data_IF_193305518883
#
_entry.id   IF_193305518883
#
_cell.length_a   1.000
_cell.length_b   1.000
_cell.length_c   1.000
_cell.angle_alpha   90.00
_cell.angle_beta   90.00
_cell.angle_gamma   90.00
#
_symmetry.space_group_name_H-M   'P 1'
#
loop_
_entity.id
_entity.type
_entity.pdbx_description
1 polymer ?
#
# COMPACT_ATOMS: atom_id res chain seq x y z
N UNK A 1 17.18 -1.24 20.24
CA UNK A 1 16.70 -1.94 19.23
C UNK A 1 15.41 -1.50 18.43
N UNK A 2 16.02 -0.97 16.82
CA UNK A 2 14.44 -0.96 16.25
C UNK A 2 13.64 -2.02 16.05
N UNK A 3 12.51 -2.27 15.94
CA UNK A 3 11.56 -3.01 15.76
C UNK A 3 11.38 -4.08 14.36
N UNK A 4 11.62 -4.76 14.33
CA UNK A 4 11.56 -5.28 12.92
C UNK A 4 10.56 -5.25 12.29
N UNK A 5 10.34 -4.86 10.87
CA UNK A 5 9.64 -4.89 10.19
C UNK A 5 9.81 -5.96 8.68
N UNK A 6 9.39 -6.88 8.21
CA UNK A 6 9.13 -7.51 7.49
C UNK A 6 8.47 -7.55 5.97
N UNK A 7 8.75 -7.32 5.22
CA UNK A 7 8.53 -6.48 3.96
C UNK A 7 7.95 -7.03 2.80
N UNK A 8 7.50 -8.03 2.42
CA UNK A 8 7.05 -9.12 1.17
C UNK A 8 6.44 -8.00 0.15
N UNK A 9 7.66 -7.80 -1.08
CA UNK A 9 7.40 -7.15 -2.16
C UNK A 9 8.39 -6.13 -2.36
N UNK A 10 9.96 -6.04 -2.39
CA UNK A 10 10.31 -4.47 -2.82
C UNK A 10 10.51 -4.01 -3.93
N UNK A 11 9.33 -4.13 -4.26
CA UNK A 11 8.78 -3.16 -5.93
C UNK A 11 8.67 -1.98 -5.62
N UNK A 12 7.94 -1.62 -6.73
CA UNK A 12 7.76 0.15 -6.47
C UNK A 12 6.98 0.58 -5.34
N UNK A 13 5.71 -0.01 -4.92
CA UNK A 13 5.06 0.60 -3.73
C UNK A 13 5.92 0.17 -2.71
N UNK A 14 6.32 -0.98 -2.55
CA UNK A 14 7.27 -1.32 -1.05
C UNK A 14 8.50 -0.26 -1.11
N UNK A 15 9.40 -0.23 -2.08
CA UNK A 15 10.37 0.64 -1.81
C UNK A 15 9.92 2.12 -1.67
N UNK A 16 8.96 2.42 -2.28
CA UNK A 16 8.36 4.11 -2.81
C UNK A 16 7.68 4.50 -1.74
N UNK A 17 6.65 3.60 -1.09
CA UNK A 17 5.47 4.18 0.13
C UNK A 17 5.79 3.69 1.15
N UNK A 18 5.77 2.09 1.02
CA UNK A 18 5.84 1.24 2.68
C UNK A 18 6.92 1.58 3.14
N UNK A 19 7.98 1.23 3.02
CA UNK A 19 9.55 1.14 3.69
C UNK A 19 9.51 2.75 4.06
N UNK A 20 9.38 4.21 3.07
CA UNK A 20 9.65 5.43 4.31
C UNK A 20 8.25 5.64 5.14
N UNK A 21 7.61 4.87 5.14
CA UNK A 21 6.31 5.09 6.43
C UNK A 21 6.76 3.99 7.53
N UNK A 22 7.21 2.72 7.20
CA UNK A 22 7.80 2.20 8.28
C UNK A 22 8.96 2.73 8.70
N UNK A 23 9.94 3.45 8.29
CA UNK A 23 11.14 3.75 8.91
C UNK A 23 10.76 4.98 9.76
N UNK A 24 9.40 5.86 9.56
CA UNK A 24 8.93 6.93 10.03
C UNK A 24 8.62 6.54 11.67
N UNK A 25 8.08 5.44 11.43
CA UNK A 25 7.75 4.75 12.61
C UNK A 25 8.66 3.87 13.29
N UNK A 26 10.14 4.30 13.11
CA UNK A 26 10.99 3.63 14.05
C UNK A 26 11.26 1.66 13.56
N UNK A 27 10.95 1.51 12.60
CA UNK A 27 11.48 0.16 12.02
C UNK A 27 12.31 -0.17 10.97
N UNK A 28 13.07 -1.13 11.60
CA UNK A 28 14.13 -1.47 10.87
C UNK A 28 13.33 -2.23 9.66
N UNK A 29 13.54 -2.19 8.14
CA UNK A 29 13.04 -3.02 7.33
C UNK A 29 13.97 -3.64 6.76
N UNK A 30 13.18 -4.96 6.15
CA UNK A 30 14.05 -5.93 6.00
C UNK A 30 12.64 -6.47 4.47
N UNK A 31 13.27 -6.64 3.35
CA UNK A 31 12.36 -6.73 2.41
C UNK A 31 12.62 -8.31 2.00
N UNK A 32 11.23 -8.78 1.56
CA UNK A 32 11.33 -10.20 0.86
C UNK A 32 10.76 -10.16 -0.57
N UNK A 33 11.90 -10.32 -1.27
CA UNK A 33 11.21 -10.61 -2.69
C UNK A 33 11.68 -11.90 -3.71
N UNK A 34 11.08 -12.09 -4.85
CA UNK A 34 11.65 -13.13 -5.35
C UNK A 34 12.47 -12.87 -7.05
N UNK A 35 12.69 -11.45 -6.72
CA UNK A 35 13.92 -11.17 -7.75
C UNK A 35 15.02 -10.64 -6.96
N UNK A 36 15.99 -11.63 -7.35
CA UNK A 36 16.99 -11.78 -6.89
C UNK A 36 18.42 -10.85 -7.14
N UNK A 37 17.79 -10.91 -8.27
CA UNK A 37 18.69 -9.28 -8.83
C UNK A 37 18.28 -7.88 -8.26
N UNK A 38 17.08 -7.83 -7.85
CA UNK A 38 16.75 -7.16 -6.83
C UNK A 38 17.39 -6.73 -5.18
N UNK A 39 16.85 -8.23 -4.60
CA UNK A 39 17.49 -8.27 -3.37
C UNK A 39 19.06 -8.44 -3.39
N UNK A 40 19.84 -8.54 -4.27
CA UNK A 40 21.50 -8.45 -4.42
C UNK A 40 21.73 -6.84 -4.79
N UNK A 41 21.13 -6.10 -5.46
CA UNK A 41 21.17 -4.55 -5.51
C UNK A 41 20.69 -3.92 -3.76
N UNK A 42 19.77 -4.27 -3.28
CA UNK A 42 19.52 -3.68 -1.60
C UNK A 42 20.45 -3.90 -0.89
N UNK A 43 20.53 -4.99 -0.98
CA UNK A 43 22.17 -5.45 -0.27
C UNK A 43 23.22 -4.98 -0.28
N UNK A 44 23.44 -4.60 -1.74
CA UNK A 44 25.28 -4.10 -1.58
C UNK A 44 24.97 -2.56 -1.64
N UNK A 45 24.04 -1.73 -1.61
CA UNK A 45 23.76 -0.54 -1.85
C UNK A 45 23.11 -0.01 -0.01
N UNK A 46 22.13 -1.16 0.23
CA UNK A 46 21.47 -0.66 1.81
C UNK A 46 20.50 0.78 1.63
N UNK A 47 20.94 1.75 1.15
CA UNK A 47 20.23 2.93 0.53
C UNK A 47 19.91 2.90 -0.41
N UNK A 48 18.46 3.97 -0.54
CA UNK A 48 18.00 4.75 -1.90
C UNK A 48 17.06 5.63 -1.53
N UNK A 49 16.77 6.88 -2.58
CA UNK A 49 16.36 8.00 -2.61
C UNK A 49 14.97 7.60 -3.07
N UNK A 50 13.69 8.25 -2.60
CA UNK A 50 12.47 8.36 -3.28
C UNK A 50 12.16 9.83 -2.76
N UNK A 51 12.05 10.29 -4.41
CA UNK A 51 11.47 11.82 -4.51
C UNK A 51 10.24 11.59 -4.89
N UNK A 52 9.73 13.26 -5.11
CA UNK A 52 8.58 13.55 -5.19
C UNK A 52 8.16 14.40 -6.75
N UNK A 53 7.15 13.74 -7.59
CA UNK A 53 6.88 14.65 -8.38
C UNK A 53 6.90 15.97 -8.59
N UNK A 54 7.24 16.74 -9.18
CA UNK A 54 6.88 17.99 -9.05
C UNK A 54 7.66 19.16 -7.80
N UNK A 55 8.17 18.37 -6.51
CA UNK A 55 9.04 19.15 -5.54
C UNK A 55 10.41 18.38 -5.87
N UNK A 56 11.15 19.39 -6.34
CA UNK A 56 12.66 18.81 -6.26
C UNK A 56 13.20 18.84 -5.12
N UNK A 57 12.56 19.41 -3.47
CA UNK A 57 13.01 19.37 -2.73
C UNK A 57 12.75 18.20 -1.98
N UNK A 58 11.97 17.39 -2.19
CA UNK A 58 11.35 16.55 -1.66
C UNK A 58 11.85 15.13 -1.63
N UNK A 59 13.28 14.44 -1.26
CA UNK A 59 14.13 13.67 -1.37
C UNK A 59 13.75 13.03 -0.36
N UNK A 60 13.56 11.90 0.30
CA UNK A 60 13.47 10.75 1.23
C UNK A 60 14.90 10.20 0.82
N UNK A 61 15.81 10.00 1.88
CA UNK A 61 17.20 8.80 2.05
C UNK A 61 16.76 7.87 2.59
N UNK A 62 16.31 6.45 2.29
CA UNK A 62 15.83 5.16 2.86
C UNK A 62 17.09 4.82 3.00
N UNK A 63 17.66 4.51 4.20
CA UNK A 63 18.90 3.71 4.68
C UNK A 63 18.69 2.55 5.68
N UNK A 64 19.47 1.75 6.07
CA UNK A 64 19.54 0.56 6.11
C UNK A 64 18.84 -0.38 6.38
N UNK A 65 18.29 -0.58 4.99
CA UNK A 65 17.58 -1.81 4.14
C UNK A 65 18.36 -2.54 4.37
N UNK A 66 17.48 -3.77 3.71
CA UNK A 66 18.27 -5.09 3.69
C UNK A 66 17.22 -5.82 2.72
N UNK A 67 17.14 -6.93 2.18
CA UNK A 67 16.62 -7.62 1.61
C UNK A 67 16.81 -9.39 1.69
N UNK A 68 15.90 -9.78 1.43
CA UNK A 68 16.55 -11.50 1.33
C UNK A 68 15.17 -12.01 0.53
N UNK A 69 15.72 -13.17 -0.09
CA UNK A 69 15.09 -14.18 -1.23
C UNK A 69 14.09 -14.94 -0.74
N UNK A 70 13.23 -14.68 -1.25
CA UNK A 70 11.73 -15.52 -0.59
C UNK A 70 11.94 -17.23 -0.60
N UNK A 71 12.85 -17.79 -1.43
CA UNK A 71 13.45 -19.31 -1.28
C UNK A 71 14.49 -19.23 -0.31
N UNK A 72 14.87 -18.55 0.41
CA UNK A 72 16.02 -18.48 1.36
C UNK A 72 15.31 -18.91 2.69
N UNK A 73 14.64 -20.11 2.60
CA UNK A 73 13.59 -20.85 4.02
C UNK A 73 14.47 -20.06 4.92
N UNK A 74 15.74 -20.48 5.60
CA UNK A 74 16.18 -20.34 6.75
C UNK A 74 16.50 -19.17 7.10
N UNK A 75 17.06 -18.21 6.30
CA UNK A 75 16.74 -17.01 6.79
C UNK A 75 15.52 -16.13 6.99
N UNK A 76 14.69 -16.79 6.10
CA UNK A 76 13.09 -16.33 6.31
C UNK A 76 12.14 -16.22 7.35
N UNK A 77 12.81 -17.67 7.97
CA UNK A 77 12.28 -18.22 9.30
C UNK A 77 12.67 -17.52 10.34
N UNK A 78 13.70 -17.00 10.29
CA UNK A 78 14.24 -16.66 11.37
C UNK A 78 13.96 -14.86 11.55
N UNK A 79 13.53 -14.28 10.50
CA UNK A 79 13.14 -13.37 10.52
C UNK A 79 11.86 -13.04 10.85
N UNK A 80 10.82 -14.05 10.47
CA UNK A 80 9.64 -13.72 10.32
C UNK A 80 9.29 -14.33 12.18
N UNK A 81 10.25 -15.20 12.75
CA UNK A 81 10.63 -15.25 14.33
C UNK A 81 10.83 -13.80 14.85
N UNK A 82 11.43 -12.61 14.19
CA UNK A 82 12.10 -11.72 14.98
C UNK A 82 11.21 -10.61 14.82
N UNK A 83 10.16 -10.73 13.73
CA UNK A 83 9.08 -9.53 13.28
C UNK A 83 8.56 -9.15 14.07
N UNK A 84 8.27 -7.85 14.41
CA UNK A 84 7.17 -7.60 15.52
C UNK A 84 5.91 -6.75 14.44
N UNK A 85 6.17 -6.87 12.75
CA UNK A 85 5.09 -6.22 11.76
C UNK A 85 5.59 -7.28 10.86
N UNK A 86 4.65 -8.05 10.17
CA UNK A 86 4.96 -8.66 8.64
C UNK A 86 4.01 -7.65 8.07
N UNK A 87 4.38 -7.75 6.50
CA UNK A 87 3.39 -7.13 5.98
C UNK A 87 3.18 -6.80 4.44
N UNK A 88 2.96 -7.00 2.99
CA UNK A 88 2.89 -6.99 1.98
C UNK A 88 2.53 -5.93 0.80
N UNK A 89 2.99 -5.82 -0.17
CA UNK A 89 2.51 -5.13 -1.55
C UNK A 89 3.08 -5.98 -2.61
N UNK A 90 2.80 -7.19 -2.86
CA UNK A 90 3.24 -8.10 -4.23
C UNK A 90 1.92 -8.20 -5.00
N UNK A 91 0.68 -7.44 -4.84
CA UNK A 91 -0.10 -8.15 -5.32
C UNK A 91 -1.27 -8.91 -4.41
N UNK A 92 -2.36 -8.70 -4.58
CA UNK A 92 -3.57 -9.25 -4.09
C UNK A 92 -3.64 -10.59 -4.27
N UNK A 93 -3.60 -11.40 -4.97
CA UNK A 93 -3.25 -12.61 -5.45
C UNK A 93 -2.15 -13.74 -4.35
N UNK A 94 -0.63 -12.54 -4.20
CA UNK A 94 0.40 -14.11 -3.76
C UNK A 94 -0.14 -13.67 -2.17
N UNK A 95 -1.10 -12.83 -1.50
CA UNK A 95 -0.77 -12.71 0.14
C UNK A 95 -1.49 -14.13 0.82
N UNK A 96 -2.10 -14.83 -0.36
CA UNK A 96 -2.38 -16.32 0.90
C UNK A 96 -1.37 -17.39 1.24
N UNK A 97 -0.58 -17.26 -0.52
CA UNK A 97 0.87 -18.06 -0.54
C UNK A 97 1.55 -17.55 0.63
N UNK A 98 1.95 -16.30 0.82
CA UNK A 98 2.46 -15.67 1.48
C UNK A 98 2.05 -16.09 3.10
N UNK A 99 0.84 -15.96 3.57
CA UNK A 99 0.18 -16.49 4.20
C UNK A 99 0.25 -17.57 5.25
N UNK A 100 0.38 -18.69 4.68
CA UNK A 100 0.77 -19.97 4.39
C UNK A 100 2.41 -20.10 4.43
N UNK A 101 3.13 -19.76 3.88
CA UNK A 101 4.76 -20.06 4.17
C UNK A 101 5.41 -19.15 5.40
N UNK A 102 4.79 -17.83 6.06
CA UNK A 102 4.52 -17.06 7.13
C UNK A 102 3.87 -18.08 8.47
N UNK A 103 3.08 -18.59 8.14
CA UNK A 103 2.11 -19.28 9.33
C UNK A 103 2.88 -20.28 10.04
N UNK A 104 3.86 -21.11 9.77
CA UNK A 104 4.24 -21.98 10.09
C UNK A 104 6.01 -21.43 11.28
N UNK A 105 6.27 -20.56 10.76
CA UNK A 105 7.27 -19.59 11.47
C UNK A 105 6.82 -19.05 12.38
N UNK A 106 5.76 -18.40 12.48
CA UNK A 106 5.32 -17.53 13.22
C UNK A 106 5.27 -17.72 14.74
N UNK A 107 5.63 -17.45 16.09
CA UNK A 107 6.09 -18.01 17.19
C UNK A 107 5.20 -17.29 18.19
N UNK A 108 4.90 -16.04 17.85
CA UNK A 108 4.24 -15.22 19.21
C UNK A 108 2.86 -14.53 18.68
N UNK A 109 2.08 -14.73 19.08
CA UNK A 109 0.63 -13.79 19.22
C UNK A 109 0.20 -12.01 19.01
N UNK A 110 1.59 -11.68 19.52
CA UNK A 110 1.86 -10.36 18.99
C UNK A 110 2.28 -10.09 17.73
N UNK A 111 2.42 -10.74 16.92
CA UNK A 111 2.98 -10.96 15.54
C UNK A 111 1.98 -9.84 14.62
N UNK A 112 1.82 -8.68 14.05
CA UNK A 112 1.26 -7.86 13.61
C UNK A 112 1.13 -8.13 11.87
N UNK A 113 0.28 -8.36 11.21
CA UNK A 113 0.27 -8.92 9.94
C UNK A 113 -0.63 -7.17 9.24
N UNK A 114 -0.13 -7.13 8.12
CA UNK A 114 -1.06 -5.88 7.30
C UNK A 114 -0.74 -6.33 5.40
N UNK A 115 -1.44 -6.44 4.98
CA UNK A 115 -1.54 -6.86 3.39
C UNK A 115 -1.90 -5.52 2.79
N UNK A 116 -0.93 -4.62 2.41
CA UNK A 116 -0.79 -3.11 1.91
C UNK A 116 -1.82 -3.23 0.50
N UNK A 117 -2.91 -4.12 0.15
CA UNK A 117 -3.39 -4.39 -1.26
C UNK A 117 -4.53 -3.80 -1.31
N UNK A 118 -4.47 -3.67 -2.74
CA UNK A 118 -5.62 -3.43 -3.37
C UNK A 118 -6.85 -4.21 -3.53
N UNK A 119 -7.28 -4.73 -2.45
CA UNK A 119 -8.44 -6.05 -1.66
C UNK A 119 -9.12 -5.78 -1.15
N UNK A 120 -10.38 -6.02 -1.06
CA UNK A 120 -11.27 -6.07 0.17
C UNK A 120 -10.82 -7.19 1.22
N UNK A 121 -10.25 -6.97 2.48
CA UNK A 121 -10.51 -7.58 3.70
C UNK A 121 -9.30 -8.72 3.40
N UNK A 122 -7.63 -7.83 2.71
CA UNK A 122 -6.98 -8.93 1.98
C UNK A 122 -6.00 -9.56 3.42
N UNK A 123 -6.02 -8.73 4.65
CA UNK A 123 -5.07 -9.50 5.63
C UNK A 123 -5.92 -10.81 6.52
N UNK A 124 -7.29 -10.15 6.50
CA UNK A 124 -7.82 -11.01 7.43
C UNK A 124 -8.86 -12.12 6.60
N UNK A 125 -8.68 -12.17 5.12
CA UNK A 125 -9.17 -13.33 4.31
C UNK A 125 -8.01 -14.03 4.18
N UNK A 126 -6.65 -13.66 4.30
CA UNK A 126 -5.69 -14.67 4.07
C UNK A 126 -5.35 -15.27 5.30
N UNK A 127 -5.74 -15.18 6.71
CA UNK A 127 -5.67 -16.18 7.76
C UNK A 127 -6.96 -16.90 8.41
N UNK A 128 -8.12 -16.65 7.65
CA UNK A 128 -9.23 -16.94 7.59
C UNK A 128 -9.24 -18.23 7.90
N UNK A 129 -8.47 -19.31 7.83
CA UNK A 129 -8.66 -20.77 7.63
C UNK A 129 -7.15 -21.03 8.58
N UNK A 130 -6.48 -20.36 8.94
CA UNK A 130 -4.81 -20.70 9.21
C UNK A 130 -4.96 -20.71 11.01
N UNK A 131 -4.47 -21.40 11.44
CA UNK A 131 -4.04 -21.47 12.75
C UNK A 131 -2.57 -20.63 13.41
N UNK A 132 -3.56 -19.46 13.43
CA UNK A 132 -2.19 -18.66 13.44
C UNK A 132 -1.81 -17.96 14.58
N UNK A 133 -0.74 -17.49 14.99
CA UNK A 133 -0.69 -16.71 16.20
C UNK A 133 0.19 -15.01 16.16
N UNK A 134 -0.97 -14.58 14.95
CA UNK A 134 -0.41 -13.52 14.55
C UNK A 134 -2.16 -12.24 14.22
N UNK A 135 -1.55 -11.46 14.73
CA UNK A 135 -3.11 -10.13 14.30
C UNK A 135 -3.20 -9.59 13.20
N UNK A 136 -3.66 -10.22 12.24
CA UNK A 136 -4.12 -9.59 10.56
C UNK A 136 -5.39 -8.10 10.73
N UNK A 137 -4.51 -7.26 10.69
CA UNK A 137 -5.16 -5.52 10.30
C UNK A 137 -5.71 -5.43 8.80
N UNK A 138 -6.38 -5.23 8.80
CA UNK A 138 -7.29 -4.53 7.30
C UNK A 138 -6.58 -3.31 7.21
N UNK A 139 -6.46 -2.97 5.98
CA UNK A 139 -5.64 -1.48 5.54
C UNK A 139 -5.89 -1.27 4.17
N UNK A 140 -6.66 0.43 4.02
CA UNK A 140 -6.68 0.58 2.74
C UNK A 140 -5.84 1.98 2.46
N UNK A 141 -5.06 1.29 1.29
CA UNK A 141 -3.67 1.95 0.74
C UNK A 141 -4.25 2.80 -0.53
N UNK A 142 -3.51 4.05 -0.54
CA UNK A 142 -3.84 5.02 -1.73
C UNK A 142 -2.63 5.71 -2.50
N UNK A 143 -2.37 5.11 -3.30
CA UNK A 143 -0.84 5.28 -3.78
C UNK A 143 -0.47 4.97 -5.03
N UNK A 144 -0.16 6.30 -6.06
CA UNK A 144 0.10 5.90 -7.65
C UNK A 144 1.70 5.91 -7.31
N UNK A 145 2.28 5.13 -8.09
CA UNK A 145 3.94 5.61 -8.31
C UNK A 145 3.46 4.99 -10.07
N UNK A 146 4.19 5.83 -10.83
CA UNK A 146 4.50 6.28 -11.95
C UNK A 146 5.16 4.82 -12.44
N UNK A 147 5.61 4.34 -13.86
CA UNK A 147 6.61 3.32 -14.45
C UNK A 147 7.47 3.89 -13.37
N UNK A 148 8.91 2.95 -12.92
CA UNK A 148 10.21 3.46 -12.89
C UNK A 148 11.36 2.76 -14.15
N UNK A 149 12.28 3.32 -13.73
CA UNK A 149 13.74 2.94 -14.29
C UNK A 149 14.18 1.39 -13.44
N UNK A 150 13.86 0.10 -14.54
CA UNK A 150 14.65 -0.57 -14.11
C UNK A 150 16.03 -0.86 -13.30
N UNK A 151 16.88 0.24 -14.18
CA UNK A 151 18.16 -0.04 -13.47
C UNK A 151 18.78 0.81 -12.27
N UNK A 152 17.64 1.46 -11.36
CA UNK A 152 17.49 1.85 -10.11
C UNK A 152 17.11 1.89 -9.08
N UNK A 153 17.41 1.37 -8.24
CA UNK A 153 16.18 1.14 -6.63
C UNK A 153 16.06 2.65 -6.20
N UNK A 154 16.42 3.81 -6.82
CA UNK A 154 15.67 5.15 -6.27
C UNK A 154 14.09 5.08 -7.02
N UNK A 155 13.22 5.41 -6.27
CA UNK A 155 11.43 5.34 -6.78
C UNK A 155 11.13 7.18 -6.78
N UNK A 156 10.51 7.08 -7.85
CA UNK A 156 9.78 8.40 -7.99
C UNK A 156 8.26 8.33 -7.81
N UNK A 157 7.51 9.09 -6.95
CA UNK A 157 6.56 9.15 -6.25
C UNK A 157 5.80 10.14 -6.49
N UNK A 158 4.08 10.50 -6.62
CA UNK A 158 3.57 11.25 -6.12
C UNK A 158 3.29 11.98 -5.03
N UNK A 159 3.15 13.24 -4.81
CA UNK A 159 3.01 13.91 -3.47
C UNK A 159 2.07 13.27 -2.65
N UNK A 160 0.51 13.03 -3.05
CA UNK A 160 0.07 12.28 -2.26
C UNK A 160 0.38 10.75 -1.72
N UNK A 161 -0.48 10.06 -0.41
CA UNK A 161 -0.40 9.17 -0.35
C UNK A 161 -1.25 8.62 0.82
N UNK A 162 -1.56 7.77 0.96
CA UNK A 162 -2.49 7.32 2.56
C UNK A 162 -2.67 5.83 2.74
N UNK A 163 -2.69 5.61 4.03
CA UNK A 163 -2.73 4.46 4.33
C UNK A 163 -3.95 4.34 5.54
N UNK A 164 -5.02 3.89 5.80
CA UNK A 164 -6.03 3.82 6.74
C UNK A 164 -6.12 2.13 6.99
N UNK A 165 -6.03 2.08 8.21
CA UNK A 165 -6.26 0.45 8.92
C UNK A 165 -7.08 0.80 9.79
N UNK A 166 -7.52 -0.29 9.13
CA UNK A 166 -9.41 -0.89 10.43
C UNK A 166 -8.80 -0.56 12.50
N UNK A 167 -9.75 0.18 12.79
CA UNK A 167 -9.74 0.44 14.01
C UNK A 167 -9.66 -0.70 15.01
N UNK A 168 -8.47 -0.76 15.80
CA UNK A 168 -8.69 -1.76 16.77
C UNK A 168 -7.35 -1.49 17.69
N UNK A 169 -7.35 -2.03 18.86
CA UNK A 169 -6.53 -2.10 20.10
C UNK A 169 -5.16 -2.07 19.97
N UNK A 170 -4.59 -2.58 18.61
CA UNK A 170 -3.50 -2.47 18.09
C UNK A 170 -3.31 -1.53 16.87
N UNK A 171 -1.94 -0.16 17.42
CA UNK A 171 -2.00 0.44 16.81
C UNK A 171 -0.58 0.84 16.22
N UNK A 172 0.10 -0.35 15.01
CA UNK A 172 1.45 -0.61 14.72
C UNK A 172 2.18 1.07 14.04
N UNK A 173 1.16 1.70 12.85
CA UNK A 173 2.07 2.73 13.15
C UNK A 173 1.25 3.78 13.49
N UNK A 174 2.17 5.24 13.92
CA UNK A 174 1.34 6.35 14.73
C UNK A 174 0.73 6.62 13.36
N UNK A 175 -0.23 7.48 13.80
CA UNK A 175 -1.24 8.47 13.36
C UNK A 175 -0.49 9.76 12.77
N UNK A 176 -0.61 9.79 11.59
CA UNK A 176 0.08 10.89 11.17
C UNK A 176 -0.62 11.55 9.79
N UNK A 177 -0.61 12.59 8.62
CA UNK A 177 -1.02 12.88 7.85
C UNK A 177 -1.30 11.51 6.85
N UNK A 178 -0.42 10.40 7.38
CA UNK A 178 -0.26 9.60 5.84
C UNK A 178 -0.71 8.54 6.75
N UNK A 179 -0.61 8.28 7.54
CA UNK A 179 -1.63 7.24 8.12
C UNK A 179 -2.87 7.54 9.31
N UNK A 180 -4.36 6.82 9.19
CA UNK A 180 -5.08 7.09 10.05
C UNK A 180 -6.01 5.85 10.12
N UNK A 181 -6.61 5.78 11.41
CA UNK A 181 -7.55 4.57 11.75
C UNK A 181 -9.05 4.66 11.72
N UNK A 182 -9.42 3.64 11.51
CA UNK A 182 -10.86 4.17 11.86
C UNK A 182 -12.16 2.55 11.35
N UNK A 183 -12.98 3.22 10.70
CA UNK A 183 -14.10 2.32 9.91
C UNK A 183 -13.57 1.77 8.77
N UNK A 184 -12.84 0.99 8.34
CA UNK A 184 -12.45 0.12 7.09
C UNK A 184 -13.49 -0.03 6.27
N UNK A 185 -14.51 -0.64 6.34
CA UNK A 185 -15.79 -0.83 5.61
C UNK A 185 -16.51 0.36 4.65
N UNK A 186 -16.21 1.20 5.76
CA UNK A 186 -16.74 2.73 4.78
C UNK A 186 -15.59 3.40 4.07
N UNK A 187 -14.58 3.32 4.78
CA UNK A 187 -13.03 3.94 3.95
C UNK A 187 -12.64 2.79 2.85
N UNK A 188 -12.92 1.89 2.74
CA UNK A 188 -12.61 0.77 1.54
C UNK A 188 -13.90 1.44 0.54
N UNK A 189 -15.28 1.21 0.74
CA UNK A 189 -16.31 1.66 0.01
C UNK A 189 -15.63 3.40 -0.89
N UNK A 190 -15.18 4.03 0.32
CA UNK A 190 -14.95 5.54 -0.02
C UNK A 190 -14.08 5.49 -1.08
N UNK A 191 -13.25 4.88 -0.93
CA UNK A 191 -12.10 4.79 -1.93
C UNK A 191 -12.40 3.97 -3.25
N UNK A 192 -13.29 2.46 -3.12
CA UNK A 192 -13.64 2.29 -4.72
C UNK A 192 -14.54 3.02 -4.98
N UNK A 193 -15.84 3.83 -4.57
CA UNK A 193 -16.88 4.27 -5.34
C UNK A 193 -16.02 5.89 -5.65
N UNK A 194 -15.49 6.52 -4.84
CA UNK A 194 -15.20 8.17 -5.37
C UNK A 194 -13.71 7.94 -6.18
N UNK A 195 -12.93 7.63 -5.63
CA UNK A 195 -11.59 7.25 -6.33
C UNK A 195 -11.64 6.58 -7.24
N UNK A 196 -11.69 4.98 -7.48
CA UNK A 196 -11.92 3.65 -8.30
C UNK A 196 -12.85 3.94 -8.99
N UNK A 197 -14.20 4.46 -8.76
CA UNK A 197 -15.28 4.77 -9.70
C UNK A 197 -15.25 5.66 -10.86
N UNK A 198 -14.53 6.89 -10.15
CA UNK A 198 -14.56 8.12 -10.80
C UNK A 198 -13.21 7.79 -12.05
N UNK A 199 -12.26 7.34 -11.51
CA UNK A 199 -11.24 6.69 -12.61
C UNK A 199 -12.09 6.05 -13.63
N UNK A 200 -12.57 5.17 -13.42
CA UNK A 200 -13.06 4.06 -14.60
C UNK A 200 -14.09 4.78 -15.30
N UNK A 201 -14.89 5.53 -14.87
CA UNK A 201 -16.05 6.35 -15.55
C UNK A 201 -15.26 7.28 -16.44
N UNK A 202 -14.49 8.28 -16.21
CA UNK A 202 -13.18 9.24 -16.96
C UNK A 202 -12.58 8.36 -17.89
N UNK A 203 -11.93 6.79 -17.76
CA UNK A 203 -11.57 5.78 -18.39
C UNK A 203 -12.78 5.41 -19.74
N UNK A 204 -13.68 5.57 -19.51
CA UNK A 204 -14.80 5.21 -20.23
C UNK A 204 -15.50 6.16 -21.11
N UNK A 205 -15.17 7.59 -20.62
CA UNK A 205 -15.60 8.88 -21.24
C UNK A 205 -14.62 9.02 -22.12
N UNK A 206 -13.17 9.02 -22.10
CA UNK A 206 -11.91 8.72 -21.97
C UNK A 206 -11.61 8.19 -23.70
N UNK A 207 -11.82 6.44 -24.08
CA UNK A 207 -12.48 5.62 -24.80
C UNK A 207 -13.49 6.17 -25.99
N UNK A 208 -14.42 6.61 -25.11
CA UNK A 208 -15.25 7.47 -25.60
C UNK A 208 -15.64 8.28 -27.30
N UNK A 209 -13.85 8.99 -26.51
CA UNK A 209 -13.54 10.50 -27.66
C UNK A 209 -12.20 9.54 -28.17
N UNK A 210 -12.01 8.38 -28.03
CA UNK A 210 -10.64 7.93 -28.57
C UNK A 210 -9.46 8.08 -28.62
N UNK A 211 -9.47 8.62 -27.02
CA UNK A 211 -8.32 9.05 -26.30
C UNK A 211 -7.51 8.09 -26.04
N UNK A 212 -6.38 7.74 -25.66
CA UNK A 212 -5.27 6.73 -25.15
C UNK A 212 -5.14 7.30 -23.73
N UNK A 213 -5.07 8.08 -22.89
CA UNK A 213 -4.56 8.51 -21.92
C UNK A 213 -6.02 9.42 -20.95
N UNK A 214 -6.15 9.20 -19.49
CA UNK A 214 -6.93 10.28 -19.02
C UNK A 214 -6.87 11.74 -19.16
N UNK A 215 -5.24 11.94 -19.00
CA UNK A 215 -4.68 13.25 -19.06
C UNK A 215 -5.02 14.10 -19.93
N UNK A 216 -5.41 13.32 -21.25
CA UNK A 216 -5.43 14.45 -22.39
C UNK A 216 -6.94 14.67 -22.36
N UNK A 217 -7.84 14.09 -21.34
CA UNK A 217 -9.09 14.58 -21.13
C UNK A 217 -9.09 16.28 -20.90
N UNK A 218 -8.39 16.30 -19.77
CA UNK A 218 -8.01 17.73 -19.05
C UNK A 218 -7.52 18.76 -19.90
N UNK A 219 -7.80 19.02 -21.39
CA UNK A 219 -7.91 19.87 -22.55
C UNK A 219 -9.15 20.38 -22.43
N UNK A 220 -10.31 19.51 -22.74
CA UNK A 220 -11.37 19.23 -22.85
C UNK A 220 -12.62 20.15 -22.11
N UNK A 221 -13.04 21.03 -22.23
CA UNK A 221 -13.79 21.57 -21.44
C UNK A 221 -15.50 21.06 -21.07
N UNK A 222 -15.24 19.95 -22.02
CA UNK A 222 -16.56 19.16 -21.34
C UNK A 222 -16.22 17.97 -20.20
N UNK A 223 -14.52 18.13 -20.02
CA UNK A 223 -14.23 17.12 -18.86
C UNK A 223 -14.68 17.65 -18.00
N UNK A 224 -14.46 19.21 -17.83
CA UNK A 224 -14.88 19.62 -16.50
C UNK A 224 -16.14 19.08 -15.86
N UNK A 225 -16.89 19.10 -17.04
CA UNK A 225 -18.42 19.18 -16.93
C UNK A 225 -19.10 17.83 -16.47
N UNK A 226 -17.77 16.99 -16.93
CA UNK A 226 -18.64 15.19 -16.72
C UNK A 226 -18.08 14.84 -16.05
N UNK A 227 -16.61 15.41 -15.24
CA UNK A 227 -15.68 14.86 -14.08
C UNK A 227 -16.88 14.90 -12.83
N UNK A 228 -17.42 16.34 -12.86
CA UNK A 228 -17.95 17.28 -11.59
C UNK A 228 -19.22 16.13 -11.64
N UNK A 229 -20.33 16.13 -12.54
CA UNK A 229 -21.58 15.30 -12.77
C UNK A 229 -21.12 13.66 -12.27
N UNK A 230 -19.89 12.71 -12.80
CA UNK A 230 -19.58 11.87 -12.02
C UNK A 230 -19.39 11.53 -11.08
N UNK A 231 -18.93 12.90 -10.50
CA UNK A 231 -18.34 12.47 -8.61
C UNK A 231 -19.32 12.75 -8.06
N UNK A 232 -20.41 13.74 -8.31
CA UNK A 232 -21.61 14.08 -7.72
C UNK A 232 -22.24 12.57 -7.23
N UNK A 233 -22.74 12.37 -9.06
CA UNK A 233 -23.32 11.22 -8.89
C UNK A 233 -22.78 9.93 -7.81
N UNK A 234 -21.59 9.90 -7.85
CA UNK A 234 -21.21 8.85 -6.74
C UNK A 234 -20.72 9.29 -5.49
N UNK A 235 -21.02 10.56 -5.05
CA UNK A 235 -20.98 11.16 -4.09
C UNK A 235 -22.44 10.52 -3.60
N UNK A 236 -23.27 10.87 -3.84
CA UNK A 236 -25.12 10.26 -3.51
C UNK A 236 -25.33 9.01 -3.57
N UNK A 237 -24.32 8.21 -4.33
CA UNK A 237 -24.97 7.02 -3.99
C UNK A 237 -24.48 6.44 -2.83
N UNK A 238 -22.83 7.08 -2.49
CA UNK A 238 -21.87 6.73 -1.43
C UNK A 238 -22.90 6.74 -0.02
N UNK A 239 -23.48 8.22 0.14
CA UNK A 239 -24.11 8.73 1.05
C UNK A 239 -25.48 7.78 1.49
N UNK A 240 -26.19 7.49 0.32
CA UNK A 240 -27.53 6.87 0.20
C UNK A 240 -26.78 5.39 1.21
N UNK A 241 -25.96 4.74 0.51
CA UNK A 241 -25.25 3.36 1.15
C UNK A 241 -25.16 3.54 2.35
N UNK A 242 -24.14 3.99 2.43
CA UNK A 242 -23.19 4.52 3.75
C UNK A 242 -24.35 4.86 5.11
N UNK A 243 -24.75 6.50 4.77
CA UNK A 243 -25.33 7.22 5.99
C UNK A 243 -24.62 7.69 5.88
N UNK A 244 -23.26 8.40 5.44
CA UNK A 244 -21.94 8.99 5.63
C UNK A 244 -22.70 11.10 5.53
N UNK A 245 -22.00 11.83 6.24
CA UNK A 245 -22.06 12.95 6.23
C UNK A 245 -21.36 13.18 5.29
N UNK A 246 -22.02 14.20 4.32
CA UNK A 246 -21.57 15.10 3.07
C UNK A 246 -19.88 15.45 3.67
N UNK A 247 -20.19 16.54 4.88
CA UNK A 247 -19.22 17.29 5.33
C UNK A 247 -17.27 16.33 5.82
N UNK A 248 -17.87 14.99 6.33
CA UNK A 248 -17.10 13.96 6.10
C UNK A 248 -15.87 13.39 4.94
N UNK A 249 -16.50 13.61 3.81
CA UNK A 249 -16.17 13.50 2.67
C UNK A 249 -15.12 14.40 1.71
N UNK A 250 -13.81 14.26 2.26
CA UNK A 250 -12.46 14.67 1.92
C UNK A 250 -11.91 13.84 0.65
N UNK A 251 -12.10 14.88 -0.67
CA UNK A 251 -11.75 14.34 -1.55
C UNK A 251 -10.88 15.00 -2.52
#
# INVERSE_FOLDING_TARGET
MRKLALHFGAGNIGRGFIAPVLQQNDFEVVFVDVNKELVSSINENREYKVSTIGNKNSIKHIKDVSAVDIEDKTNLQKLVEQSSLISTSVGPKFVPEIADAINEYVVSDSVIFIAFENQHRASTSAFKDLKNKLIPLDAVVDKIIPPQSKDSLDVLVEGFGSIFIEENEYKPLKESEVVSYGDYENEFIKKLWLLNGLHLKLSYFGLSKELKYIHELFESDEFSIFATKALDSLKEAFIIHTGYKLSLIHI
#
